data_IF_309051977608
#
_entry.id   IF_309051977608
#
_cell.length_a   1.000
_cell.length_b   1.000
_cell.length_c   1.000
_cell.angle_alpha   90.00
_cell.angle_beta   90.00
_cell.angle_gamma   90.00
#
_symmetry.space_group_name_H-M   'P 1'
#
loop_
_entity.id
_entity.type
_entity.pdbx_description
1 polymer ?
#
# COMPACT_ATOMS: atom_id res chain seq x y z
N UNK A 1 -22.39 -48.30 7.94
CA UNK A 1 -21.41 -49.09 8.94
C UNK A 1 -21.09 -48.15 9.16
N UNK A 2 -19.92 -46.82 8.44
CA UNK A 2 -19.12 -46.36 8.22
C UNK A 2 -19.81 -44.91 8.90
N UNK A 3 -21.16 -44.73 9.08
CA UNK A 3 -21.70 -43.30 9.93
C UNK A 3 -22.15 -43.59 11.16
N UNK A 4 -22.21 -44.98 11.76
CA UNK A 4 -22.19 -45.64 12.79
C UNK A 4 -20.93 -45.55 14.11
N UNK A 5 -19.97 -45.81 13.19
CA UNK A 5 -18.35 -45.68 13.75
C UNK A 5 -17.64 -44.38 13.84
N UNK A 6 -18.22 -43.65 12.79
CA UNK A 6 -17.86 -42.20 13.36
C UNK A 6 -18.46 -41.07 14.46
N UNK A 7 -19.95 -41.84 14.75
CA UNK A 7 -20.84 -41.01 15.70
C UNK A 7 -20.23 -41.08 17.21
N UNK A 8 -19.88 -42.85 17.01
CA UNK A 8 -19.68 -43.21 18.38
C UNK A 8 -18.19 -42.91 19.01
N UNK A 9 -17.12 -43.15 17.58
CA UNK A 9 -16.09 -42.17 18.42
C UNK A 9 -16.03 -40.95 18.44
N UNK A 10 -16.77 -40.21 17.99
CA UNK A 10 -16.99 -38.31 18.16
C UNK A 10 -17.95 -38.02 19.91
N UNK A 11 -18.73 -39.26 20.24
CA UNK A 11 -19.21 -39.19 21.37
C UNK A 11 -17.84 -39.83 22.56
N UNK A 12 -17.67 -40.75 22.25
CA UNK A 12 -16.27 -41.24 23.04
C UNK A 12 -14.83 -39.72 23.33
N UNK A 13 -14.56 -39.16 21.83
CA UNK A 13 -13.67 -37.97 21.80
C UNK A 13 -14.66 -37.01 22.75
N UNK A 14 -15.69 -36.51 22.91
CA UNK A 14 -17.03 -35.28 22.98
C UNK A 14 -16.37 -35.78 25.17
N UNK A 15 -16.28 -36.78 25.38
CA UNK A 15 -16.61 -37.29 26.89
C UNK A 15 -14.97 -36.91 27.23
N UNK A 16 -14.26 -37.02 26.64
CA UNK A 16 -12.64 -37.13 27.11
C UNK A 16 -11.72 -35.74 26.49
N UNK A 17 -12.30 -34.77 25.56
CA UNK A 17 -11.75 -33.58 24.96
C UNK A 17 -12.10 -32.46 26.24
N UNK A 18 -10.91 -31.98 27.07
CA UNK A 18 -10.78 -30.71 27.33
C UNK A 18 -10.68 -29.84 26.51
N UNK A 19 -10.51 -28.94 26.53
CA UNK A 19 -10.10 -27.40 25.58
C UNK A 19 -8.80 -27.30 24.97
N UNK A 20 -7.93 -28.28 25.52
CA UNK A 20 -6.43 -28.64 24.91
C UNK A 20 -6.44 -29.93 24.12
N UNK A 21 -7.36 -30.60 24.39
CA UNK A 21 -7.52 -31.76 23.61
C UNK A 21 -9.08 -31.53 22.20
N UNK A 22 -9.25 -30.68 21.81
CA UNK A 22 -10.21 -30.17 20.89
C UNK A 22 -8.79 -29.62 19.96
N UNK A 23 -8.03 -28.96 20.60
CA UNK A 23 -6.71 -28.25 19.36
C UNK A 23 -6.18 -29.42 19.26
N UNK A 24 -5.46 -30.68 19.98
CA UNK A 24 -4.94 -31.77 19.58
C UNK A 24 -5.73 -32.56 18.59
N UNK A 25 -7.00 -32.82 18.82
CA UNK A 25 -7.50 -33.32 17.96
C UNK A 25 -7.99 -33.33 16.05
N UNK A 26 -8.29 -31.52 16.82
CA UNK A 26 -8.13 -30.66 15.14
C UNK A 26 -7.11 -31.32 14.55
N UNK A 27 -5.42 -30.92 15.18
CA UNK A 27 -4.30 -30.96 14.71
C UNK A 27 -4.13 -32.19 14.41
N UNK A 28 -5.02 -33.82 14.65
CA UNK A 28 -4.64 -35.14 13.94
C UNK A 28 -5.26 -35.27 13.03
N UNK A 29 -6.31 -34.24 13.10
CA UNK A 29 -7.46 -34.66 11.50
C UNK A 29 -6.67 -33.87 10.59
N UNK A 30 -5.86 -33.00 10.78
CA UNK A 30 -5.39 -32.07 9.78
C UNK A 30 -4.25 -33.02 9.15
N UNK A 31 -3.14 -33.46 10.12
CA UNK A 31 -2.86 -34.55 9.57
C UNK A 31 -2.69 -35.02 8.66
N UNK A 32 -3.94 -36.26 9.15
CA UNK A 32 -4.63 -37.24 8.29
C UNK A 32 -4.75 -36.64 6.91
N UNK A 33 -5.65 -35.94 6.87
CA UNK A 33 -6.17 -35.59 5.60
C UNK A 33 -4.77 -34.93 4.35
N UNK A 34 -3.57 -34.38 5.63
CA UNK A 34 -2.75 -33.69 4.40
C UNK A 34 -1.90 -35.26 3.71
N UNK A 35 -2.13 -35.93 4.53
CA UNK A 35 -1.50 -37.77 4.66
C UNK A 35 -2.29 -38.27 3.41
N UNK A 36 -3.65 -38.34 3.58
CA UNK A 36 -4.31 -39.23 2.47
C UNK A 36 -4.07 -38.26 1.32
N UNK A 37 -4.13 -36.63 1.04
CA UNK A 37 -4.03 -35.98 0.04
C UNK A 37 -2.45 -36.35 -0.95
N UNK A 38 -1.94 -36.26 0.02
CA UNK A 38 -0.32 -36.39 -0.75
C UNK A 38 -0.21 -37.69 -1.30
N UNK A 39 -0.80 -38.92 -0.78
CA UNK A 39 -0.73 -40.79 -0.86
C UNK A 39 -1.70 -40.63 -2.34
N UNK A 40 -2.85 -39.94 -2.32
CA UNK A 40 -3.57 -39.63 -3.48
C UNK A 40 -3.23 -39.20 -4.44
N UNK A 41 -2.40 -37.89 -4.41
CA UNK A 41 -1.73 -37.25 -5.72
C UNK A 41 -0.65 -38.35 -5.96
N UNK A 42 0.40 -39.11 -5.34
CA UNK A 42 1.41 -40.25 -5.89
C UNK A 42 0.59 -40.88 -6.31
N UNK A 43 -0.37 -41.90 -6.03
CA UNK A 43 -1.32 -43.08 -6.29
C UNK A 43 -1.70 -42.62 -8.01
N UNK A 44 -2.01 -41.26 -7.72
CA UNK A 44 -2.39 -40.87 -9.36
C UNK A 44 -1.33 -40.69 -10.33
N UNK A 45 -0.06 -40.12 -9.42
CA UNK A 45 1.54 -39.73 -10.80
C UNK A 45 2.23 -41.31 -10.92
N UNK A 46 1.88 -42.26 -10.20
CA UNK A 46 1.70 -43.45 -10.47
C UNK A 46 1.38 -44.27 -11.13
N UNK A 47 0.29 -44.30 -11.46
CA UNK A 47 -0.66 -44.88 -12.35
C UNK A 47 -1.24 -46.29 -11.75
N UNK A 48 -0.86 -45.86 -10.18
CA UNK A 48 -1.00 -48.08 -9.19
C UNK A 48 -0.48 -47.73 -7.76
N UNK A 49 -1.76 -48.19 -7.04
CA UNK A 49 -2.24 -48.10 -5.70
C UNK A 49 -0.98 -49.26 -5.00
N UNK A 50 -0.90 -48.91 -3.68
CA UNK A 50 0.30 -49.35 -2.92
C UNK A 50 0.36 -51.10 -3.11
N UNK A 51 1.44 -51.88 -3.27
CA UNK A 51 1.03 -53.00 -3.72
C UNK A 51 0.59 -53.86 -5.32
N UNK A 52 -0.02 -53.12 -5.45
CA UNK A 52 -0.63 -53.38 -6.53
C UNK A 52 0.67 -53.76 -7.90
N UNK A 53 -0.12 -54.92 -9.08
CA UNK A 53 0.64 -54.57 -9.99
C UNK A 53 0.28 -54.45 -11.37
N UNK A 54 -0.36 -53.10 -11.56
CA UNK A 54 -0.32 -53.03 -13.12
C UNK A 54 0.84 -52.90 -13.99
N UNK A 55 0.83 -53.76 -14.89
CA UNK A 55 1.77 -54.38 -15.47
C UNK A 55 2.53 -53.20 -16.47
N UNK A 56 2.27 -52.67 -17.72
CA UNK A 56 3.07 -51.61 -18.56
C UNK A 56 2.07 -50.26 -18.23
N UNK A 57 1.30 -50.24 -17.60
CA UNK A 57 0.75 -48.59 -17.05
C UNK A 57 1.66 -47.63 -15.94
N UNK A 58 2.63 -48.39 -14.54
CA UNK A 58 3.18 -48.22 -13.69
C UNK A 58 4.28 -47.12 -14.80
N UNK A 59 4.17 -45.58 -13.70
CA UNK A 59 5.14 -44.44 -14.35
C UNK A 59 6.32 -44.25 -13.48
N UNK A 60 6.52 -45.42 -12.13
CA UNK A 60 7.44 -45.46 -11.41
C UNK A 60 7.19 -46.64 -9.96
N UNK A 61 8.13 -45.86 -8.88
CA UNK A 61 8.24 -46.70 -7.54
C UNK A 61 8.19 -45.86 -6.69
N UNK A 62 7.25 -46.44 -5.48
CA UNK A 62 7.22 -45.64 -3.94
C UNK A 62 8.58 -45.91 -3.59
N UNK A 63 9.48 -44.92 -2.15
CA UNK A 63 10.79 -45.08 -2.52
C UNK A 63 10.36 -44.37 -0.61
N UNK A 64 10.00 -44.98 0.19
CA UNK A 64 9.74 -44.91 1.24
C UNK A 64 8.70 -43.17 1.97
N UNK A 65 9.06 -42.93 3.06
CA UNK A 65 8.02 -41.55 3.41
C UNK A 65 9.62 -40.55 3.96
N UNK A 66 9.22 -39.26 4.06
CA UNK A 66 10.24 -38.33 5.23
C UNK A 66 8.84 -37.46 5.79
N UNK A 67 9.79 -37.28 7.11
CA UNK A 67 8.76 -36.08 7.96
C UNK A 67 8.94 -34.68 7.48
N UNK A 68 8.05 -34.36 7.04
CA UNK A 68 7.37 -32.79 6.83
C UNK A 68 7.22 -31.72 7.39
N UNK A 69 7.08 -30.47 8.13
CA UNK A 69 5.97 -29.71 8.67
C UNK A 69 5.70 -28.38 7.74
N UNK A 70 4.18 -28.15 7.93
CA UNK A 70 3.76 -27.13 6.81
C UNK A 70 2.90 -26.72 8.11
N UNK A 71 3.00 -24.93 8.01
CA UNK A 71 2.11 -24.51 8.65
C UNK A 71 1.22 -23.57 8.21
N UNK A 72 -0.33 -24.18 8.76
CA UNK A 72 -1.58 -23.42 8.35
C UNK A 72 -1.80 -22.58 9.33
N UNK A 73 -3.11 -22.16 9.23
CA UNK A 73 -3.88 -21.10 10.04
C UNK A 73 -3.79 -21.56 11.47
N UNK A 74 -3.51 -23.31 10.92
CA UNK A 74 -4.22 -23.68 12.79
C UNK A 74 -2.86 -24.49 13.37
N UNK A 75 -1.71 -23.91 13.00
CA UNK A 75 -0.14 -23.86 13.49
C UNK A 75 0.59 -25.14 12.75
N UNK A 76 1.80 -25.37 12.98
CA UNK A 76 2.53 -26.43 12.18
C UNK A 76 2.24 -27.97 12.61
N UNK A 77 2.06 -28.37 11.35
CA UNK A 77 1.61 -30.21 11.48
C UNK A 77 2.37 -30.88 10.92
N UNK A 78 2.61 -31.43 11.39
CA UNK A 78 4.45 -32.34 10.79
C UNK A 78 3.96 -33.70 10.44
N UNK A 79 3.98 -33.79 9.05
CA UNK A 79 3.39 -35.03 8.66
C UNK A 79 4.41 -36.01 7.38
N UNK A 80 4.16 -37.39 7.08
CA UNK A 80 4.94 -38.08 6.43
C UNK A 80 4.82 -37.80 4.69
N UNK A 81 5.59 -37.10 4.07
CA UNK A 81 5.58 -37.04 2.55
C UNK A 81 5.84 -38.32 2.46
N UNK A 82 5.16 -39.05 1.47
CA UNK A 82 5.51 -40.03 0.26
C UNK A 82 6.89 -39.58 -0.45
N UNK A 83 7.34 -40.85 -0.96
CA UNK A 83 8.39 -40.33 -1.86
C UNK A 83 8.45 -41.13 -3.02
N UNK A 84 8.76 -41.38 -4.28
CA UNK A 84 8.90 -41.56 -5.22
C UNK A 84 9.82 -41.60 -6.25
N UNK A 85 10.31 -42.60 -7.14
CA UNK A 85 11.15 -41.92 -8.38
C UNK A 85 9.97 -42.54 -9.56
N UNK A 86 10.00 -41.35 -10.11
CA UNK A 86 9.40 -41.68 -11.26
C UNK A 86 10.39 -42.03 -12.48
N UNK A 87 9.72 -43.13 -13.51
CA UNK A 87 11.07 -42.87 -14.93
C UNK A 87 10.89 -41.76 -15.98
N UNK A 88 11.92 -41.52 -16.84
CA UNK A 88 11.69 -40.82 -17.42
C UNK A 88 11.91 -41.55 -18.96
N UNK A 89 11.33 -40.49 -19.93
CA UNK A 89 11.09 -41.14 -21.82
C UNK A 89 12.23 -41.32 -22.06
N UNK A 90 13.14 -40.73 -21.52
CA UNK A 90 14.65 -41.22 -21.77
C UNK A 90 15.70 -42.38 -21.28
N UNK A 91 14.55 -43.44 -19.75
CA UNK A 91 15.10 -44.16 -19.91
C UNK A 91 15.84 -44.22 -18.32
N UNK A 92 15.75 -42.56 -17.42
CA UNK A 92 16.36 -42.41 -16.29
C UNK A 92 15.06 -42.39 -15.21
N UNK A 93 15.35 -42.03 -14.31
CA UNK A 93 14.89 -41.55 -13.17
C UNK A 93 14.50 -40.79 -12.48
N UNK A 94 13.46 -39.63 -11.74
CA UNK A 94 13.52 -38.31 -11.59
C UNK A 94 12.74 -38.32 -10.02
N UNK A 95 13.06 -38.06 -9.06
CA UNK A 95 12.37 -37.91 -7.91
C UNK A 95 11.20 -37.40 -7.91
N UNK A 96 10.06 -37.72 -7.44
CA UNK A 96 8.58 -37.34 -7.48
C UNK A 96 8.48 -36.07 -6.93
N UNK A 97 7.56 -34.60 -7.13
CA UNK A 97 7.24 -33.54 -6.66
C UNK A 97 6.08 -33.29 -6.50
N UNK A 98 5.42 -33.46 -5.58
CA UNK A 98 4.21 -33.01 -4.92
C UNK A 98 3.58 -31.73 -5.36
N UNK A 99 2.59 -31.45 -6.20
CA UNK A 99 1.84 -30.33 -6.35
C UNK A 99 0.86 -29.75 -4.91
N UNK A 100 0.46 -30.52 -4.03
CA UNK A 100 -0.27 -30.36 -2.98
C UNK A 100 1.16 -29.48 -2.10
N UNK A 101 2.35 -30.12 -1.92
CA UNK A 101 2.92 -29.44 -0.94
C UNK A 101 4.36 -29.51 -1.53
N UNK A 102 4.98 -28.95 -2.14
CA UNK A 102 5.81 -27.65 -3.22
C UNK A 102 7.16 -27.79 -2.03
N UNK A 103 8.22 -28.78 -3.33
CA UNK A 103 9.34 -28.46 -2.36
C UNK A 103 9.72 -26.54 -1.51
N UNK A 104 10.33 -26.91 -0.76
CA UNK A 104 10.68 -25.95 0.45
C UNK A 104 9.74 -24.99 0.96
N UNK A 105 8.37 -25.65 0.78
CA UNK A 105 7.12 -24.88 0.98
C UNK A 105 6.94 -25.23 2.78
N UNK A 106 7.20 -24.05 3.75
CA UNK A 106 7.12 -24.23 4.83
C UNK A 106 5.40 -23.98 5.39
N UNK A 107 4.92 -23.19 5.01
CA UNK A 107 3.20 -22.49 4.95
C UNK A 107 2.91 -21.82 3.72
N UNK A 108 1.37 -21.86 4.93
CA UNK A 108 0.40 -21.27 3.60
C UNK A 108 0.43 -20.28 3.14
N UNK A 109 -0.12 -20.03 1.54
CA UNK A 109 -0.47 -18.52 1.86
C UNK A 109 -0.91 -17.58 2.59
N UNK A 110 -1.92 -18.16 3.08
CA UNK A 110 -2.73 -17.29 4.40
C UNK A 110 -1.98 -16.93 5.34
N UNK A 111 -0.76 -17.92 5.95
CA UNK A 111 -0.40 -17.67 6.94
C UNK A 111 0.92 -16.74 6.41
N UNK A 112 1.79 -16.80 5.31
CA UNK A 112 2.41 -15.64 4.91
C UNK A 112 2.02 -13.95 4.50
N UNK A 113 0.39 -13.81 4.48
CA UNK A 113 -0.62 -12.72 4.53
C UNK A 113 -1.00 -12.38 5.72
N UNK A 114 -0.95 -13.19 6.84
CA UNK A 114 -1.06 -12.97 8.12
C UNK A 114 0.37 -12.20 8.76
N UNK A 115 1.46 -12.74 8.56
CA UNK A 115 2.58 -12.28 9.06
C UNK A 115 3.07 -10.66 8.03
N UNK A 116 2.86 -10.60 6.76
CA UNK A 116 2.90 -9.49 6.15
C UNK A 116 1.60 -8.55 6.59
N UNK A 117 0.67 -9.29 7.14
CA UNK A 117 -0.40 -7.68 7.76
C UNK A 117 0.08 -7.31 9.19
N UNK A 118 0.87 -8.09 10.09
CA UNK A 118 1.57 -7.72 11.45
C UNK A 118 2.86 -7.11 10.80
N UNK A 119 3.79 -7.55 10.33
CA UNK A 119 4.61 -6.93 9.70
C UNK A 119 4.28 -5.37 8.69
N UNK A 120 3.18 -5.16 8.41
CA UNK A 120 2.78 -3.92 8.04
C UNK A 120 2.11 -3.05 8.73
N UNK A 121 1.81 -3.84 9.82
CA UNK A 121 1.02 -2.99 11.20
C UNK A 121 1.94 -2.04 12.04
N UNK A 122 3.28 -1.86 11.73
CA UNK A 122 4.35 -1.48 12.67
C UNK A 122 5.17 -2.26 13.47
N UNK A 123 4.87 -4.03 13.85
CA UNK A 123 5.77 -4.77 14.32
C UNK A 123 6.88 -5.33 13.72
N UNK A 124 8.06 -4.55 14.65
CA UNK A 124 9.59 -5.01 13.57
C UNK A 124 9.57 -6.74 13.71
N UNK A 125 11.08 -7.14 13.06
CA UNK A 125 10.79 -8.77 13.24
C UNK A 125 10.70 -9.09 14.19
N UNK A 126 12.04 -8.75 15.38
CA UNK A 126 11.88 -9.22 16.26
C UNK A 126 10.75 -9.87 17.38
N UNK A 127 9.59 -8.22 16.94
CA UNK A 127 7.96 -8.57 18.07
C UNK A 127 7.31 -9.42 17.12
N UNK A 128 7.28 -9.87 16.23
CA UNK A 128 6.55 -10.47 15.23
C UNK A 128 6.80 -12.58 16.04
N UNK A 129 8.09 -12.06 15.73
CA UNK A 129 8.64 -13.63 16.47
C UNK A 129 8.14 -13.72 17.81
N UNK A 130 8.39 -13.01 18.30
CA UNK A 130 7.81 -13.32 20.05
C UNK A 130 6.20 -13.43 20.04
N UNK A 131 5.32 -12.48 19.28
CA UNK A 131 3.86 -12.52 19.34
C UNK A 131 3.89 -13.91 19.27
N UNK A 132 4.38 -14.63 18.22
CA UNK A 132 3.78 -15.32 17.06
C UNK A 132 4.61 -17.25 17.49
N UNK A 133 5.53 -16.62 18.17
CA UNK A 133 6.16 -17.73 18.75
C UNK A 133 5.19 -18.79 19.57
N UNK A 134 4.13 -18.52 20.08
CA UNK A 134 3.08 -19.66 20.83
C UNK A 134 2.65 -20.40 19.58
N UNK A 135 2.39 -19.49 18.53
CA UNK A 135 1.44 -20.36 18.09
C UNK A 135 2.00 -21.22 16.21
N UNK A 136 3.42 -20.65 16.59
CA UNK A 136 4.20 -21.17 15.26
C UNK A 136 5.33 -22.30 16.18
N UNK A 137 5.17 -22.49 17.29
CA UNK A 137 5.56 -24.02 18.07
C UNK A 137 6.03 -24.80 17.07
N UNK A 138 7.26 -25.30 16.81
CA UNK A 138 7.40 -26.75 15.65
C UNK A 138 8.13 -25.80 14.31
N UNK A 139 7.93 -24.56 13.63
CA UNK A 139 8.01 -24.02 12.72
C UNK A 139 8.73 -22.63 12.69
N UNK A 140 9.84 -22.30 13.61
CA UNK A 140 10.03 -20.96 14.30
C UNK A 140 10.24 -19.71 12.73
N UNK A 141 9.77 -18.83 12.99
CA UNK A 141 9.62 -17.92 11.67
C UNK A 141 11.03 -16.78 12.11
N UNK A 142 12.17 -17.19 10.99
CA UNK A 142 12.83 -16.42 10.39
C UNK A 142 13.54 -15.04 10.46
N UNK A 143 14.23 -14.45 10.51
CA UNK A 143 14.35 -13.06 10.35
C UNK A 143 14.28 -13.03 8.67
N UNK A 144 15.11 -13.70 7.97
CA UNK A 144 15.01 -14.16 6.49
C UNK A 144 13.44 -14.16 5.83
N UNK A 145 13.03 -15.64 6.81
CA UNK A 145 11.62 -15.54 6.49
C UNK A 145 11.11 -14.44 6.03
N UNK A 146 10.87 -13.23 6.89
CA UNK A 146 10.02 -11.81 7.16
C UNK A 146 10.97 -11.36 5.75
N UNK A 147 11.65 -11.00 5.85
CA UNK A 147 12.39 -10.63 4.94
C UNK A 147 12.20 -11.23 3.20
N UNK A 148 12.16 -12.42 2.68
CA UNK A 148 11.58 -12.80 1.51
C UNK A 148 10.14 -12.63 1.50
N UNK A 149 9.43 -12.70 2.39
CA UNK A 149 8.13 -12.40 2.26
C UNK A 149 7.78 -10.70 1.69
N UNK A 150 8.70 -9.80 2.57
CA UNK A 150 8.63 -8.19 2.31
C UNK A 150 9.31 -8.45 0.74
N UNK A 151 10.28 -8.92 0.30
CA UNK A 151 10.81 -9.43 -1.04
C UNK A 151 9.84 -9.57 -1.87
N UNK A 152 8.88 -10.11 -1.73
CA UNK A 152 7.59 -10.08 -2.83
C UNK A 152 6.66 -9.09 -2.92
N UNK A 153 6.45 -8.23 -2.10
CA UNK A 153 6.21 -6.90 -2.30
C UNK A 153 6.70 -5.67 -3.20
N UNK A 154 8.19 -6.38 -3.33
CA UNK A 154 8.89 -5.48 -4.32
C UNK A 154 8.24 -5.53 -5.52
N UNK A 155 8.09 -7.11 -5.94
CA UNK A 155 7.41 -7.45 -7.28
C UNK A 155 5.89 -6.88 -7.52
N UNK A 156 5.33 -6.81 -6.69
CA UNK A 156 3.82 -6.39 -6.36
C UNK A 156 3.92 -4.91 -6.64
N UNK A 157 5.34 -4.07 -5.75
CA UNK A 157 5.06 -2.79 -6.04
C UNK A 157 5.45 -2.58 -7.74
N UNK A 158 6.46 -2.85 -7.79
CA UNK A 158 6.46 -2.88 -9.51
C UNK A 158 5.86 -2.85 -10.48
N UNK A 159 5.04 -3.69 -10.18
CA UNK A 159 4.03 -4.22 -11.35
C UNK A 159 3.02 -2.84 -10.92
N UNK A 160 2.51 -2.47 -9.30
CA UNK A 160 1.64 -1.41 -9.41
C UNK A 160 2.11 -0.13 -9.84
N UNK A 161 3.59 0.11 -9.93
CA UNK A 161 4.41 1.27 -10.33
C UNK A 161 4.06 1.15 -11.96
N UNK A 162 4.02 0.31 -12.31
CA UNK A 162 4.27 -0.16 -13.97
C UNK A 162 2.60 -0.21 -14.20
N UNK A 163 1.56 -0.38 -13.32
CA UNK A 163 0.22 -0.37 -13.88
C UNK A 163 -0.14 0.93 -14.72
N UNK A 164 -1.32 0.33 -15.64
CA UNK A 164 -2.21 1.21 -16.46
C UNK A 164 -3.48 2.08 -15.84
N UNK A 165 -3.30 2.97 -16.23
CA UNK A 165 -4.37 4.14 -15.44
C UNK A 165 -5.44 4.89 -16.08
N UNK A 166 -5.93 4.18 -17.59
CA UNK A 166 -6.77 4.54 -18.77
C UNK A 166 -8.16 4.71 -17.49
N UNK A 167 -8.02 3.23 -17.23
CA UNK A 167 -9.95 3.30 -16.52
C UNK A 167 -9.90 3.76 -15.56
N UNK A 168 -9.36 4.37 -14.78
CA UNK A 168 -9.17 5.27 -13.85
C UNK A 168 -9.80 6.62 -13.61
N UNK A 169 -10.38 6.48 -14.50
CA UNK A 169 -11.25 8.28 -14.85
C UNK A 169 -10.66 9.43 -14.11
N UNK A 170 -9.20 9.75 -13.70
CA UNK A 170 -8.68 10.51 -12.91
C UNK A 170 -9.26 11.99 -13.53
N UNK A 171 -9.86 12.66 -11.85
CA UNK A 171 -10.31 13.85 -12.43
C UNK A 171 -8.84 15.06 -11.63
N UNK A 172 -8.80 14.50 -10.49
CA UNK A 172 -7.71 15.80 -9.67
C UNK A 172 -6.66 14.95 -9.47
N UNK A 173 -5.43 15.64 -9.58
CA UNK A 173 -4.34 15.54 -8.75
C UNK A 173 -3.90 16.44 -7.71
N UNK A 174 -3.28 15.51 -6.62
CA UNK A 174 -2.90 16.22 -5.56
C UNK A 174 -0.99 15.84 -5.65
N UNK A 175 -0.50 16.83 -5.36
CA UNK A 175 1.25 16.22 -5.36
C UNK A 175 1.82 17.26 -4.49
N UNK A 176 2.97 16.24 -3.98
CA UNK A 176 3.21 16.65 -2.42
C UNK A 176 4.50 16.16 -2.45
N UNK A 177 5.58 16.87 -1.83
CA UNK A 177 7.10 16.15 -1.67
C UNK A 177 6.87 15.88 -0.05
N UNK A 178 7.24 14.57 0.55
CA UNK A 178 7.85 14.63 1.90
C UNK A 178 9.01 14.08 1.85
N UNK A 179 9.91 14.22 3.38
CA UNK A 179 11.04 13.92 3.34
C UNK A 179 11.01 13.31 4.59
N UNK A 180 11.14 11.67 4.75
CA UNK A 180 11.67 10.82 5.30
C UNK A 180 13.07 10.68 5.54
N UNK A 181 13.53 10.32 7.24
CA UNK A 181 14.66 10.20 7.69
C UNK A 181 15.16 8.59 6.84
N UNK A 182 16.31 8.65 5.73
CA UNK A 182 17.11 7.23 5.56
C UNK A 182 18.09 7.36 6.21
N UNK A 183 18.84 6.24 6.08
CA UNK A 183 20.30 5.19 6.29
C UNK A 183 20.72 5.67 4.33
N UNK A 184 21.91 6.41 4.91
CA UNK A 184 22.32 6.53 2.67
C UNK A 184 24.04 6.67 3.07
N UNK A 185 24.81 5.76 2.51
CA UNK A 185 26.31 6.02 2.57
C UNK A 185 26.41 5.76 4.53
N UNK A 186 26.10 5.23 5.28
CA UNK A 186 26.35 5.36 6.33
C UNK A 186 25.98 6.99 7.72
N UNK A 187 25.65 7.19 6.73
CA UNK A 187 24.70 8.48 7.36
C UNK A 187 22.85 8.65 7.56
N UNK A 188 22.90 9.18 8.35
CA UNK A 188 21.01 9.64 8.29
C UNK A 188 21.13 10.56 7.63
N UNK A 189 20.32 10.75 6.46
CA UNK A 189 19.84 11.67 5.36
C UNK A 189 18.32 11.71 5.62
N UNK A 190 18.14 13.32 5.26
CA UNK A 190 16.26 13.18 4.67
C UNK A 190 16.52 13.31 3.04
N UNK A 191 15.60 12.07 2.50
CA UNK A 191 15.34 12.24 1.25
C UNK A 191 13.55 12.30 0.51
N UNK A 192 13.86 13.18 -0.66
CA UNK A 192 12.52 13.59 -0.72
C UNK A 192 11.66 12.52 -1.37
N UNK A 193 10.35 12.15 -0.88
CA UNK A 193 9.72 10.96 -1.78
C UNK A 193 8.42 12.21 -2.46
N UNK A 194 7.94 12.03 -3.40
CA UNK A 194 7.09 12.15 -4.34
C UNK A 194 5.71 11.31 -4.46
N UNK A 195 5.06 11.74 -3.95
CA UNK A 195 3.85 11.12 -3.43
C UNK A 195 2.46 12.18 -4.63
N UNK A 196 1.99 11.40 -5.56
CA UNK A 196 0.79 11.83 -6.88
C UNK A 196 -0.06 11.08 -5.93
N UNK A 197 -1.34 11.84 -5.65
CA UNK A 197 -2.42 11.39 -5.36
C UNK A 197 -3.32 11.90 -6.11
N UNK A 198 -4.40 10.69 -6.77
CA UNK A 198 -5.49 11.20 -7.92
C UNK A 198 -6.78 11.17 -7.25
N UNK A 199 -7.91 11.55 -7.75
CA UNK A 199 -9.48 11.69 -7.23
C UNK A 199 -9.84 11.48 -8.29
N UNK A 200 -10.41 10.26 -8.72
CA UNK A 200 -11.47 9.64 -9.44
C UNK A 200 -12.43 10.09 -9.59
N UNK A 201 -13.35 10.01 -10.98
CA UNK A 201 -14.83 10.93 -11.61
C UNK A 201 -15.86 10.31 -10.60
N UNK A 202 -15.87 8.82 -9.72
CA UNK A 202 -16.51 8.72 -8.67
C UNK A 202 -15.96 9.14 -6.88
N UNK A 203 -15.27 10.40 -7.36
CA UNK A 203 -14.65 10.66 -6.10
C UNK A 203 -13.37 9.91 -5.28
N UNK A 204 -13.43 8.45 -5.48
CA UNK A 204 -12.33 8.05 -5.11
C UNK A 204 -11.27 8.30 -4.78
N UNK A 205 -10.42 8.08 -4.09
CA UNK A 205 -8.97 8.59 -3.75
C UNK A 205 -8.47 7.30 -3.67
N UNK A 206 -7.20 7.97 -4.49
CA UNK A 206 -6.07 6.96 -4.63
C UNK A 206 -5.07 7.21 -5.37
N UNK A 207 -4.04 6.32 -4.83
CA UNK A 207 -2.54 6.98 -4.76
C UNK A 207 -1.65 6.27 -6.30
N UNK A 208 -1.43 7.37 -7.33
CA UNK A 208 -1.38 6.84 -8.77
C UNK A 208 0.65 6.84 -8.74
N UNK A 209 0.99 7.68 -7.72
CA UNK A 209 2.84 7.45 -8.08
C UNK A 209 3.24 7.50 -6.96
N UNK A 210 4.98 7.13 -6.03
CA UNK A 210 5.16 6.99 -5.47
C UNK A 210 7.03 7.04 -5.97
N UNK A 211 7.38 8.00 -5.65
CA UNK A 211 9.17 8.00 -6.27
C UNK A 211 9.87 8.75 -5.30
N UNK A 212 11.23 8.00 -4.97
CA UNK A 212 12.19 8.66 -4.65
C UNK A 212 13.02 9.64 -5.61
N UNK A 213 13.15 11.26 -5.32
CA UNK A 213 14.21 11.83 -5.61
C UNK A 213 15.61 12.47 -5.04
N UNK A 214 16.52 12.59 -5.61
CA UNK A 214 17.37 13.23 -4.89
C UNK A 214 17.42 14.06 -4.47
N UNK A 215 16.74 15.10 -5.01
CA UNK A 215 16.48 16.25 -4.43
C UNK A 215 15.01 16.60 -5.35
N UNK A 216 14.12 17.96 -4.83
CA UNK A 216 12.97 17.93 -5.19
C UNK A 216 13.03 19.03 -6.18
N UNK A 217 13.49 18.28 -7.44
CA UNK A 217 13.54 19.60 -8.50
C UNK A 217 12.29 19.74 -10.07
N UNK A 218 12.90 20.54 -10.81
CA UNK A 218 11.43 20.45 -11.91
C UNK A 218 11.93 19.25 -13.07
N UNK A 219 12.94 18.15 -13.10
CA UNK A 219 13.12 17.62 -13.72
C UNK A 219 12.58 16.23 -13.32
N UNK A 220 12.65 16.05 -11.85
CA UNK A 220 12.07 15.35 -11.19
C UNK A 220 10.61 15.11 -11.03
N UNK A 221 10.02 16.33 -10.93
CA UNK A 221 8.45 16.35 -11.35
C UNK A 221 8.19 16.00 -12.94
N UNK A 222 8.95 16.64 -13.66
CA UNK A 222 8.66 16.25 -15.10
C UNK A 222 8.58 14.38 -15.23
N UNK A 223 9.48 14.16 -14.76
CA UNK A 223 9.37 12.34 -14.91
C UNK A 223 8.25 11.75 -14.57
N UNK A 224 7.69 12.49 -12.87
CA UNK A 224 6.78 11.96 -12.55
C UNK A 224 5.70 12.05 -13.73
N UNK A 225 4.62 13.11 -13.85
CA UNK A 225 4.20 13.73 -14.62
C UNK A 225 4.14 12.65 -16.24
N UNK A 226 5.49 12.43 -17.11
CA UNK A 226 5.54 11.73 -18.04
C UNK A 226 5.39 10.42 -17.83
N UNK A 227 5.98 10.23 -16.57
CA UNK A 227 5.42 8.49 -15.83
C UNK A 227 4.11 8.55 -15.95
N UNK A 228 3.28 9.30 -15.30
CA UNK A 228 1.57 9.32 -15.45
C UNK A 228 1.03 9.43 -16.91
N UNK A 229 1.95 10.17 -17.48
CA UNK A 229 1.23 10.06 -19.40
C UNK A 229 1.56 8.53 -20.14
N UNK A 230 3.04 8.17 -19.70
CA UNK A 230 3.47 6.72 -20.09
C UNK A 230 2.57 5.77 -19.20
N UNK A 231 1.13 5.61 -18.66
CA UNK A 231 0.37 5.41 -18.11
C UNK A 231 -1.04 5.17 -18.14
N UNK A 232 -0.67 5.46 -19.43
CA UNK A 232 -2.09 6.39 -20.08
C UNK A 232 -2.95 7.18 -18.99
N UNK A 233 -2.91 7.70 -18.24
CA UNK A 233 -3.37 8.09 -17.53
C UNK A 233 -4.75 9.55 -18.17
N UNK A 234 -5.89 9.33 -18.16
CA UNK A 234 -6.67 10.73 -18.49
C UNK A 234 -6.02 12.13 -18.21
N UNK A 235 -6.97 13.29 -19.00
CA UNK A 235 -6.34 14.49 -18.71
C UNK A 235 -7.15 14.67 -17.45
N UNK A 236 -6.76 15.20 -16.28
CA UNK A 236 -6.80 15.80 -15.37
C UNK A 236 -7.19 16.99 -15.43
N UNK A 237 -8.56 17.09 -14.88
CA UNK A 237 -9.07 18.64 -14.59
C UNK A 237 -8.39 19.76 -14.10
N UNK A 238 -7.60 19.33 -12.98
CA UNK A 238 -7.41 20.40 -11.70
C UNK A 238 -5.66 19.85 -10.77
N UNK A 239 -4.44 20.29 -10.95
CA UNK A 239 -3.35 19.90 -9.79
C UNK A 239 -3.79 20.78 -8.77
N UNK A 240 -3.51 20.10 -7.34
CA UNK A 240 -3.14 21.03 -6.30
C UNK A 240 -2.14 20.37 -6.05
N UNK A 241 -1.28 21.53 -5.88
CA UNK A 241 0.44 21.56 -5.52
C UNK A 241 1.57 22.50 -4.62
N UNK A 242 2.19 22.00 -3.95
CA UNK A 242 2.95 23.24 -3.85
C UNK A 242 3.61 23.97 -5.02
N UNK A 243 4.21 24.64 -4.10
CA UNK A 243 4.71 25.95 -4.83
C UNK A 243 6.24 26.09 -5.69
N UNK A 244 6.52 24.69 -5.87
CA UNK A 244 7.34 24.34 -6.71
C UNK A 244 7.37 24.90 -8.06
N UNK A 245 8.20 25.52 -8.42
CA UNK A 245 8.14 26.18 -9.84
C UNK A 245 8.02 25.35 -11.11
N UNK A 246 8.76 24.11 -11.00
CA UNK A 246 8.46 22.88 -11.87
C UNK A 246 8.02 22.81 -12.29
N UNK A 247 6.91 22.37 -11.38
CA UNK A 247 5.70 21.63 -11.14
C UNK A 247 4.63 22.00 -12.11
N UNK A 248 4.01 23.22 -11.98
CA UNK A 248 3.28 23.82 -13.12
C UNK A 248 3.33 23.64 -14.39
N UNK A 249 5.09 23.74 -14.65
CA UNK A 249 5.26 23.49 -16.30
C UNK A 249 5.23 22.04 -16.72
N UNK A 250 5.53 21.48 -16.03
CA UNK A 250 5.65 20.21 -16.59
C UNK A 250 4.16 19.68 -16.55
N UNK A 251 3.52 20.09 -15.80
CA UNK A 251 2.30 19.84 -15.67
C UNK A 251 0.64 20.36 -16.54
N UNK A 252 1.36 21.53 -17.21
CA UNK A 252 0.91 22.43 -18.15
C UNK A 252 1.65 22.02 -19.72
N UNK A 253 2.65 21.15 -19.73
CA UNK A 253 3.33 20.90 -21.14
C UNK A 253 2.69 19.28 -21.34
N UNK A 254 2.13 18.38 -20.05
CA UNK A 254 1.37 17.45 -20.72
C UNK A 254 0.21 17.46 -20.40
N UNK A 255 -0.35 18.52 -20.04
CA UNK A 255 -2.18 18.73 -20.01
C UNK A 255 -2.40 20.36 -19.70
N UNK A 256 -2.16 20.91 -21.26
CA UNK A 256 -2.13 22.28 -21.59
C UNK A 256 -3.53 23.35 -21.01
N UNK A 257 -4.40 22.05 -20.73
CA UNK A 257 -6.23 22.42 -20.24
C UNK A 257 -6.13 22.42 -18.47
N UNK A 258 -4.77 22.10 -18.03
CA UNK A 258 -5.01 21.76 -16.83
C UNK A 258 -5.23 22.72 -15.79
N UNK A 259 -6.03 23.02 -14.99
CA UNK A 259 -5.91 24.45 -13.49
C UNK A 259 -4.84 24.20 -13.23
N UNK A 260 -4.11 24.87 -12.21
CA UNK A 260 -3.57 24.80 -11.08
C UNK A 260 -4.13 25.18 -9.99
N UNK A 261 -3.78 25.16 -8.70
CA UNK A 261 -3.98 25.27 -7.39
C UNK A 261 -2.72 25.42 -6.84
N UNK A 262 -2.86 26.24 -6.38
CA UNK A 262 -1.38 26.56 -5.10
C UNK A 262 -2.23 25.48 -3.48
N UNK A 263 -0.97 25.16 -3.22
CA UNK A 263 -1.60 24.76 -1.80
C UNK A 263 -2.23 25.48 -0.72
N UNK A 264 -2.74 25.36 -0.44
CA UNK A 264 -3.60 26.60 0.58
C UNK A 264 -2.50 26.60 2.27
N UNK A 265 -2.37 25.01 2.73
CA UNK A 265 -1.75 25.24 3.82
C UNK A 265 -0.07 25.07 3.44
N UNK A 266 0.50 24.66 2.92
CA UNK A 266 2.04 25.00 2.49
C UNK A 266 2.17 27.35 2.15
N UNK A 267 0.84 27.60 1.59
CA UNK A 267 0.90 29.13 1.49
C UNK A 267 0.71 29.64 3.29
N UNK A 268 0.06 29.42 3.55
CA UNK A 268 -0.02 29.55 5.34
C UNK A 268 1.32 29.63 5.54
N UNK A 269 1.74 28.34 5.46
CA UNK A 269 3.45 28.38 6.27
C UNK A 269 4.23 29.42 5.64
N UNK A 270 4.68 29.64 4.26
CA UNK A 270 4.92 30.55 3.53
C UNK A 270 4.70 31.77 4.34
N UNK A 271 3.71 32.26 4.38
CA UNK A 271 3.16 34.18 4.80
C UNK A 271 3.66 33.82 6.25
N UNK A 272 3.48 32.62 7.11
CA UNK A 272 3.87 33.09 8.11
C UNK A 272 5.28 32.63 8.76
N UNK A 273 5.80 32.11 7.45
CA UNK A 273 7.43 32.68 7.53
C UNK A 273 8.19 34.11 7.67
N UNK A 274 7.36 34.56 7.01
CA UNK A 274 7.72 35.92 6.88
C UNK A 274 7.17 36.72 7.96
N UNK A 275 6.56 36.36 8.40
CA UNK A 275 5.89 37.02 9.87
C UNK A 275 6.48 36.83 11.25
N UNK A 276 6.79 38.18 11.85
CA UNK A 276 7.02 37.90 13.66
C UNK A 276 6.23 37.15 14.04
N UNK A 277 6.55 36.66 15.05
CA UNK A 277 6.07 35.44 15.93
C UNK A 277 4.49 35.88 16.28
N UNK A 278 4.49 36.91 17.39
CA UNK A 278 3.80 37.45 17.58
C UNK A 278 2.06 37.80 16.60
N UNK A 279 2.15 37.85 15.58
CA UNK A 279 1.55 38.42 14.37
C UNK A 279 0.57 37.24 13.68
N UNK A 280 1.42 35.76 14.11
CA UNK A 280 0.95 34.67 13.21
C UNK A 280 -0.39 34.35 13.50
N UNK A 281 -1.07 34.42 14.48
CA UNK A 281 -1.94 34.52 14.80
C UNK A 281 -2.97 34.87 14.07
N UNK A 282 -2.97 36.25 14.26
CA UNK A 282 -3.82 37.42 13.24
C UNK A 282 -3.91 36.77 11.84
N UNK A 283 -2.42 36.81 11.45
CA UNK A 283 -2.41 36.77 10.21
C UNK A 283 -2.91 35.54 9.66
N UNK A 284 -2.77 34.23 10.66
CA UNK A 284 -3.68 32.98 9.87
C UNK A 284 -5.41 32.97 10.30
N UNK A 285 -5.86 34.04 10.75
CA UNK A 285 -7.61 34.27 10.97
C UNK A 285 -7.98 34.91 9.64
N UNK A 286 -7.22 35.74 9.49
CA UNK A 286 -7.09 37.07 8.55
C UNK A 286 -6.90 36.31 6.84
N UNK A 287 -5.71 35.25 6.89
CA UNK A 287 -5.87 34.30 5.53
C UNK A 287 -6.73 33.32 5.61
N UNK A 288 -7.27 32.73 6.68
CA UNK A 288 -8.36 31.77 6.99
C UNK A 288 -10.06 32.53 6.66
N UNK A 289 -10.41 33.41 6.51
CA UNK A 289 -11.46 34.60 5.81
C UNK A 289 -11.22 34.82 4.85
N UNK A 290 -10.19 34.78 3.93
CA UNK A 290 -10.04 34.40 2.25
C UNK A 290 -10.41 33.13 2.22
N UNK A 291 -9.46 32.01 2.37
CA UNK A 291 -9.38 31.02 1.61
C UNK A 291 -11.23 30.17 2.19
N UNK A 292 -11.31 30.58 3.47
CA UNK A 292 -12.72 29.82 3.56
C UNK A 292 -14.25 30.40 3.52
N UNK A 293 -13.54 31.61 2.80
CA UNK A 293 -15.22 32.36 2.49
C UNK A 293 -16.06 31.47 1.29
N UNK A 294 -17.39 31.93 1.78
CA UNK A 294 -18.52 31.21 1.05
C UNK A 294 -18.87 31.76 -0.45
N UNK A 295 -18.40 32.21 -1.24
CA UNK A 295 -18.53 32.64 -2.08
C UNK A 295 -17.47 33.46 -3.16
N UNK A 296 -17.41 33.64 -4.67
CA UNK A 296 -16.47 34.12 -4.90
C UNK A 296 -15.96 35.89 -4.61
N UNK A 297 -16.60 36.31 -4.35
CA UNK A 297 -16.98 37.61 -4.61
C UNK A 297 -16.42 38.14 -2.98
N UNK A 298 -16.60 37.14 -2.09
CA UNK A 298 -16.17 37.10 -0.43
C UNK A 298 -14.71 36.74 -0.58
N UNK A 299 -14.25 35.98 -1.39
CA UNK A 299 -12.59 35.62 -1.14
C UNK A 299 -11.94 37.01 -1.84
N UNK A 300 -12.64 37.55 -3.12
CA UNK A 300 -12.05 38.67 -3.48
C UNK A 300 -11.95 39.90 -2.52
N UNK A 301 -13.25 40.22 -1.92
CA UNK A 301 -13.04 41.09 -0.84
C UNK A 301 -12.22 40.83 0.56
N UNK A 302 -12.40 39.86 0.94
CA UNK A 302 -11.05 38.99 2.12
C UNK A 302 -9.69 39.17 1.84
N UNK A 303 -9.30 39.15 0.20
CA UNK A 303 -8.21 39.02 -0.49
C UNK A 303 -7.75 41.08 -0.51
N UNK A 304 -8.79 41.52 -1.24
CA UNK A 304 -8.19 42.98 -0.73
C UNK A 304 -8.22 43.82 0.14
N UNK A 305 -8.65 42.81 1.56
CA UNK A 305 -8.51 43.70 3.07
C UNK A 305 -7.21 42.84 3.10
N UNK A 306 -7.19 42.06 3.22
CA UNK A 306 -5.64 41.60 3.63
C UNK A 306 -4.23 41.94 3.34
N UNK A 307 -4.52 41.94 1.94
CA UNK A 307 -3.70 43.39 1.13
C UNK A 307 -3.33 44.36 1.63
N UNK A 308 -4.55 45.21 1.90
CA UNK A 308 -4.43 46.35 1.79
C UNK A 308 -3.77 46.54 3.47
N UNK A 309 -4.47 45.65 4.67
CA UNK A 309 -4.04 45.59 5.69
C UNK A 309 -2.31 45.31 6.03
N UNK A 310 -1.86 44.05 5.14
CA UNK A 310 -0.71 43.05 5.61
C UNK A 310 0.57 44.26 4.99
N UNK A 311 0.23 44.89 4.02
CA UNK A 311 1.06 46.08 2.86
C UNK A 311 1.49 47.13 4.19
N UNK A 312 0.97 47.05 4.74
CA UNK A 312 1.01 48.14 6.14
C UNK A 312 2.28 47.66 7.04
N UNK A 313 1.96 46.55 7.20
CA UNK A 313 2.42 45.48 8.85
C UNK A 313 3.57 44.89 8.23
N UNK A 314 3.46 44.28 7.43
CA UNK A 314 4.61 43.68 6.55
C UNK A 314 4.69 43.04 5.16
N UNK A 315 5.29 44.09 4.59
CA UNK A 315 5.50 43.81 2.79
C UNK A 315 5.87 42.86 2.49
N UNK A 316 6.78 41.59 2.89
CA UNK A 316 6.90 40.42 2.61
C UNK A 316 6.01 39.33 2.92
N UNK A 317 4.74 39.78 3.93
CA UNK A 317 3.94 38.59 3.78
C UNK A 317 2.55 38.92 2.75
N UNK A 318 2.90 40.18 2.01
CA UNK A 318 1.47 40.73 0.49
C UNK A 318 2.83 39.97 -0.63
N UNK A 319 4.21 40.61 -0.42
CA UNK A 319 4.96 40.32 -1.59
C UNK A 319 5.00 38.58 -1.87
N UNK A 320 4.69 37.77 -1.13
CA UNK A 320 4.70 36.29 -0.47
C UNK A 320 3.13 35.86 -1.26
N UNK A 321 2.01 36.37 -0.60
CA UNK A 321 0.51 36.31 -0.98
C UNK A 321 0.49 36.29 -2.69
N UNK A 322 0.89 37.62 -2.94
CA UNK A 322 0.94 38.27 -4.52
C UNK A 322 1.74 37.26 -5.52
N UNK A 323 2.73 36.58 -4.98
CA UNK A 323 3.66 35.62 -5.95
C UNK A 323 2.58 34.21 -6.46
N UNK A 324 1.70 34.11 -5.51
CA UNK A 324 0.95 32.89 -5.48
C UNK A 324 -0.60 33.04 -6.06
N UNK A 325 -0.21 34.26 -6.90
CA UNK A 325 -1.51 35.10 -7.49
C UNK A 325 -2.91 34.80 -7.47
N UNK A 326 -3.34 34.22 -8.44
CA UNK A 326 -4.66 33.59 -8.64
C UNK A 326 -4.82 32.26 -8.17
N UNK A 327 -3.80 31.71 -8.85
CA UNK A 327 -3.66 30.02 -8.69
C UNK A 327 -3.62 29.59 -7.22
N UNK A 328 -3.92 30.23 -5.61
CA UNK A 328 -4.25 30.38 -4.58
C UNK A 328 -5.66 30.13 -4.59
N UNK A 329 -6.32 30.33 -5.49
CA UNK A 329 -7.88 30.65 -5.66
C UNK A 329 -8.57 29.98 -6.27
N UNK A 330 -7.87 28.94 -7.32
CA UNK A 330 -8.31 27.99 -8.49
C UNK A 330 -9.50 27.29 -7.83
N UNK A 331 -9.79 26.79 -6.82
CA UNK A 331 -11.01 26.18 -5.82
C UNK A 331 -12.13 26.70 -6.43
N UNK A 332 -12.04 28.69 -6.56
CA UNK A 332 -13.75 28.79 -7.03
C UNK A 332 -13.77 28.83 -8.32
N UNK A 333 -13.29 28.48 -8.87
CA UNK A 333 -13.59 28.05 -10.49
C UNK A 333 -14.43 26.49 -10.25
N UNK A 334 -14.67 25.64 -9.04
CA UNK A 334 -15.34 24.35 -9.24
C UNK A 334 -16.17 24.54 -8.07
N UNK A 335 -17.14 23.54 -8.46
CA UNK A 335 -18.59 23.40 -7.79
C UNK A 335 -18.16 23.57 -6.20
N UNK A 336 -19.04 24.77 -5.95
CA UNK A 336 -18.76 24.97 -4.07
C UNK A 336 -19.05 23.75 -3.00
N UNK A 337 -20.01 22.67 -3.48
CA UNK A 337 -19.35 21.31 -2.94
C UNK A 337 -18.21 20.79 -2.17
N UNK A 338 -17.20 21.36 -3.04
CA UNK A 338 -15.75 20.61 -3.12
C UNK A 338 -15.28 21.73 -2.81
N UNK A 339 -15.21 22.69 -2.79
CA UNK A 339 -14.36 23.98 -1.91
C UNK A 339 -13.74 23.42 -0.94
N UNK A 340 -14.19 22.97 0.02
CA UNK A 340 -13.72 21.60 1.07
C UNK A 340 -12.47 21.19 0.84
N UNK A 341 -13.00 20.50 0.02
CA UNK A 341 -11.85 19.04 -0.01
C UNK A 341 -10.22 19.74 -0.78
N UNK A 342 -10.89 20.92 -1.76
CA UNK A 342 -9.94 21.25 -2.61
C UNK A 342 -8.87 22.29 -1.67
N UNK A 343 -9.31 23.14 -0.84
CA UNK A 343 -8.80 23.80 0.53
C UNK A 343 -8.03 23.16 0.98
N UNK A 344 -7.68 21.33 0.91
CA UNK A 344 -7.39 20.71 2.40
C UNK A 344 -5.98 19.58 1.34
N UNK A 345 -4.87 19.62 2.30
CA UNK A 345 -4.29 18.54 1.80
C UNK A 345 -4.50 17.07 2.94
N UNK A 346 -5.79 17.21 3.90
CA UNK A 346 -5.74 15.84 4.46
C UNK A 346 -5.66 14.82 4.46
N UNK A 347 -5.63 14.65 3.00
CA UNK A 347 -5.25 12.86 2.28
C UNK A 347 -3.97 12.92 2.06
N UNK A 348 -3.26 13.65 1.87
CA UNK A 348 -1.87 13.64 2.05
C UNK A 348 -1.04 13.39 3.18
N UNK A 349 -1.45 14.49 4.02
CA UNK A 349 -1.28 14.05 5.62
C UNK A 349 -1.64 13.15 6.52
N UNK A 350 -2.74 12.64 6.17
CA UNK A 350 -3.11 11.22 6.38
C UNK A 350 -2.09 10.04 5.76
N UNK A 351 -1.62 10.03 4.68
CA UNK A 351 -0.27 9.06 4.39
C UNK A 351 0.59 9.52 5.02
N UNK A 352 1.30 10.62 5.07
CA UNK A 352 2.14 10.95 6.23
C UNK A 352 2.40 10.63 7.35
N UNK A 353 0.76 10.79 7.89
CA UNK A 353 0.54 10.68 9.73
C UNK A 353 1.12 8.97 9.84
N UNK A 354 0.04 8.37 9.08
CA UNK A 354 0.42 6.50 9.49
C UNK A 354 1.81 6.13 8.79
N UNK A 355 2.31 6.64 8.04
CA UNK A 355 3.71 6.38 7.40
C UNK A 355 5.08 6.95 8.60
N UNK A 356 4.81 7.64 9.54
CA UNK A 356 5.61 8.41 10.65
C UNK A 356 4.63 7.32 11.82
N UNK A 357 3.32 6.88 12.18
CA UNK A 357 3.22 6.23 12.73
C UNK A 357 3.98 4.84 12.69
N UNK A 358 4.16 4.14 11.63
CA UNK A 358 5.02 3.08 11.40
C UNK A 358 6.37 2.77 11.58
N UNK A 359 6.93 4.19 11.41
CA UNK A 359 8.23 4.18 11.96
C UNK A 359 9.02 4.72 13.16
N UNK A 360 7.99 4.88 13.95
CA UNK A 360 8.02 5.85 14.82
C UNK A 360 9.27 4.94 15.91
N UNK A 361 9.12 3.97 15.93
CA UNK A 361 10.21 2.72 16.87
C UNK A 361 10.80 2.02 15.98
N UNK A 362 11.45 2.61 14.81
CA UNK A 362 12.43 1.85 14.01
C UNK A 362 13.35 3.00 13.47
N UNK A 363 13.75 4.39 13.85
CA UNK A 363 14.57 5.36 14.24
C UNK A 363 15.17 5.80 12.51
N UNK A 364 15.79 5.36 11.94
CA UNK A 364 16.10 4.99 10.44
C UNK A 364 15.74 3.66 9.51
N UNK A 365 15.30 4.39 8.47
CA UNK A 365 15.37 3.21 7.59
C UNK A 365 16.33 2.43 6.90
N UNK A 366 16.56 1.30 6.28
CA UNK A 366 17.81 0.79 5.92
C UNK A 366 18.35 1.02 4.77
N UNK A 367 17.32 1.83 3.47
CA UNK A 367 17.59 2.20 2.39
C UNK A 367 16.17 3.01 1.98
N UNK A 368 16.34 3.16 0.71
CA UNK A 368 15.30 4.45 0.02
C UNK A 368 14.23 3.31 -0.36
N UNK A 369 14.22 2.12 -1.02
CA UNK A 369 13.56 0.73 -1.34
C UNK A 369 12.74 0.82 -0.31
N UNK A 370 13.46 0.69 1.39
CA UNK A 370 12.44 0.51 2.36
C UNK A 370 11.45 1.16 2.68
N UNK A 371 11.50 2.71 2.42
CA UNK A 371 10.40 3.58 2.54
C UNK A 371 9.74 3.41 1.98
N UNK A 372 9.83 2.90 0.34
CA UNK A 372 8.51 3.09 -0.52
C UNK A 372 7.77 1.64 -0.45
N UNK A 373 8.18 0.75 -0.38
CA UNK A 373 7.58 -0.63 0.22
C UNK A 373 6.89 -0.38 1.37
N UNK A 374 7.63 -0.20 2.71
CA UNK A 374 6.48 0.40 3.57
C UNK A 374 5.43 1.09 2.90
N UNK A 375 5.40 2.08 2.50
CA UNK A 375 4.20 2.88 2.58
C UNK A 375 3.49 2.49 1.31
N UNK A 376 4.09 1.15 0.27
CA UNK A 376 3.11 0.44 -0.42
C UNK A 376 2.45 -0.43 0.44
N UNK A 377 2.89 -1.21 0.88
CA UNK A 377 2.19 -2.10 1.99
C UNK A 377 1.12 -1.38 3.11
N UNK A 378 1.59 -0.04 3.79
CA UNK A 378 0.59 0.48 4.73
C UNK A 378 -0.74 0.85 3.64
N UNK A 379 -0.72 0.90 2.52
CA UNK A 379 -2.09 1.18 1.40
C UNK A 379 -2.61 -0.72 0.94
N UNK A 380 -1.79 -1.31 0.58
CA UNK A 380 -1.84 -2.48 0.13
C UNK A 380 -3.06 -3.38 1.67
N UNK A 381 -2.03 -3.30 2.61
CA UNK A 381 -2.61 -3.45 4.07
C UNK A 381 -4.35 -2.87 4.14
N UNK A 382 -4.59 -1.86 3.99
CA UNK A 382 -5.73 -1.16 3.63
C UNK A 382 -5.77 -0.45 5.11
N UNK A 383 -4.37 -0.01 5.90
CA UNK A 383 -4.08 0.47 6.75
C UNK A 383 -4.61 2.35 6.96
N UNK A 384 -4.05 2.37 5.71
CA UNK A 384 -4.14 3.86 4.52
C UNK A 384 -5.63 3.60 4.00
N UNK A 385 -6.96 4.31 4.93
CA UNK A 385 -7.62 4.15 3.97
C UNK A 385 -8.15 5.61 3.67
N UNK A 386 -8.58 6.19 2.56
CA UNK A 386 -9.17 7.66 1.77
C UNK A 386 -10.20 7.46 1.86
N UNK A 387 -10.97 8.99 2.49
CA UNK A 387 -12.58 8.81 2.15
C UNK A 387 -12.47 9.19 0.72
N UNK A 388 -13.47 9.62 0.02
CA UNK A 388 -14.09 10.26 -1.04
C UNK A 388 -13.74 11.51 -1.08
N UNK A 389 -14.05 12.12 -2.31
CA UNK A 389 -13.91 13.28 -1.76
C UNK A 389 -15.18 14.09 -1.66
N UNK A 390 -15.27 14.83 -0.57
CA UNK A 390 -16.48 16.23 -0.32
C UNK A 390 -16.79 16.65 -1.64
N UNK A 391 -18.16 16.63 -2.07
CA UNK A 391 -19.08 17.11 -3.23
C UNK A 391 -18.44 16.21 -4.21
N UNK A 392 -18.19 15.23 -4.78
CA UNK A 392 -18.16 14.29 -5.78
C UNK A 392 -19.15 14.09 -6.07
N UNK A 393 -20.28 14.25 -5.96
CA UNK A 393 -20.97 14.39 -7.08
C UNK A 393 -21.63 14.99 -7.96
N UNK A 394 -20.82 16.33 -8.00
CA UNK A 394 -21.11 17.26 -8.76
C UNK A 394 -19.46 16.94 -9.68
N UNK A 395 -19.27 16.15 -9.85
CA UNK A 395 -17.71 16.01 -10.61
C UNK A 395 -18.14 15.95 -12.16
N UNK A 396 -19.23 15.62 -12.34
CA UNK A 396 -19.93 16.11 -13.60
C UNK A 396 -19.44 16.97 -14.26
N UNK A 397 -20.18 18.12 -13.51
CA UNK A 397 -20.05 19.48 -13.80
C UNK A 397 -18.73 20.16 -13.97
N UNK A 398 -17.71 19.58 -13.75
CA UNK A 398 -16.65 19.76 -13.76
C UNK A 398 -15.97 19.88 -15.11
N UNK A 399 -16.65 19.09 -15.99
CA UNK A 399 -16.31 19.15 -17.92
C UNK A 399 -16.91 20.33 -18.55
N UNK A 400 -17.80 20.95 -17.57
CA UNK A 400 -18.64 21.63 -18.96
C UNK A 400 -18.36 23.02 -19.11
N UNK A 401 -16.96 23.80 -18.87
CA UNK A 401 -16.93 24.80 -19.20
C UNK A 401 -15.83 24.86 -20.81
N UNK A 402 -17.12 25.82 -21.88
CA UNK A 402 -16.42 26.38 -23.17
C UNK A 402 -15.13 27.34 -22.74
N UNK A 403 -14.11 26.66 -23.18
CA UNK A 403 -12.71 27.62 -23.48
C UNK A 403 -13.36 29.41 -23.24
N UNK A 404 -13.02 30.49 -22.63
CA UNK A 404 -13.30 31.55 -22.18
C UNK A 404 -12.81 32.15 -23.20
#
# INVERSE_FOLDING_TARGET
MEKVTSEAALRKAAVEMGPDGIEAGVRGRIRAWIEELVEAELTAALGADVSERPGASREGYRHGHRARTLSTSLGPTTFQLPRARLQTPDGDTREWQSTVVPRYQRRTGRVDEALLGVYLSGTNGRRIRSALAPLLKGAPLSKDAVSRLTGRLAGDFAAWRTRDLAEEQIRYLFLDGWYPKVRLGKQRVRVPVLVTLGVCADGRRILLDLRMAGEESAAAWREVVESLVARHIGVPVLAVIDGNPGLPTALRTAWPTIEVQRCTAHKLRNLQAKAPARWREELTEDYRRMIYAESALAVQKARGSFTKKWRLRCPAVVASLEEAGDELFTFVRFPIAQWKALRTTNALERINEEFRRRVKTQGSLPSQDAVMLLLFGLLRSGQIRLRALVGYHDMGKVTERPAA
#
